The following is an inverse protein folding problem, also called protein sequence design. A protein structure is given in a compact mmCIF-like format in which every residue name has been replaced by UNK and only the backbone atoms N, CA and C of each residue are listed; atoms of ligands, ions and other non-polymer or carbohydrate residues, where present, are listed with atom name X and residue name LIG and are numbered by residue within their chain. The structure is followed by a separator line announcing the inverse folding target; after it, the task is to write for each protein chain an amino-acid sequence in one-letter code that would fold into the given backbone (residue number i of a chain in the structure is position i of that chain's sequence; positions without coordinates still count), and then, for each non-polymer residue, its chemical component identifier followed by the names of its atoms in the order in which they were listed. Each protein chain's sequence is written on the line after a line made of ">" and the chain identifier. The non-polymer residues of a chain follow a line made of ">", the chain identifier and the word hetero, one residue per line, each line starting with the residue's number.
data_IF_300527673994
#
_entry.id   IF_300527673994
#
_cell.length_a   1.000
_cell.length_b   1.000
_cell.length_c   1.000
_cell.angle_alpha   90.00
_cell.angle_beta   90.00
_cell.angle_gamma   90.00
#
_symmetry.space_group_name_H-M   'P 1'
#
loop_
_entity.id
_entity.type
_entity.pdbx_description
1 polymer ?
#
# COMPACT_ATOMS: atom_id res chain seq x y z
N UNK A 1 -21.57 0.68 -15.26
CA UNK A 1 -21.01 -0.46 -14.83
C UNK A 1 -19.18 0.16 -14.22
N UNK A 2 -19.24 0.41 -12.92
CA UNK A 2 -18.03 0.80 -12.12
C UNK A 2 -17.21 -0.08 -12.28
N UNK A 3 -16.16 -0.10 -13.24
CA UNK A 3 -14.91 -0.47 -13.50
C UNK A 3 -13.94 -0.49 -12.36
N UNK A 4 -13.87 -1.15 -11.19
CA UNK A 4 -12.48 -1.18 -10.27
C UNK A 4 -11.36 -1.47 -10.89
N UNK A 5 -10.67 -0.62 -10.87
CA UNK A 5 -8.96 -0.73 -12.03
C UNK A 5 -8.46 -1.94 -10.30
N UNK A 6 -7.83 -2.71 -11.45
CA UNK A 6 -6.89 -3.77 -10.61
C UNK A 6 -6.38 -2.95 -9.88
N UNK A 7 -5.58 -3.48 -8.43
CA UNK A 7 -4.85 -2.88 -7.35
C UNK A 7 -3.57 -2.92 -8.11
N UNK A 8 -2.38 -2.04 -7.80
CA UNK A 8 -0.94 -1.87 -7.89
C UNK A 8 -0.70 -3.07 -7.01
N UNK A 9 0.53 -3.76 -7.58
CA UNK A 9 0.75 -4.68 -6.51
C UNK A 9 2.74 -4.76 -6.08
N UNK A 10 2.60 -4.14 -5.18
CA UNK A 10 3.89 -3.78 -4.34
C UNK A 10 4.49 -5.19 -3.93
N UNK A 11 5.57 -6.19 -4.51
CA UNK A 11 5.72 -6.99 -3.68
C UNK A 11 7.34 -6.54 -3.33
N UNK A 12 6.93 -6.27 -1.99
CA UNK A 12 8.27 -5.98 -1.17
C UNK A 12 8.82 -7.14 -0.18
N UNK A 13 8.43 -8.76 -0.86
CA UNK A 13 9.13 -9.99 0.12
C UNK A 13 10.33 -10.01 0.24
N UNK A 14 10.64 -9.30 -0.41
CA UNK A 14 12.39 -9.83 -1.01
C UNK A 14 13.47 -8.47 -0.77
N UNK A 15 12.90 -7.29 -0.46
CA UNK A 15 13.39 -6.07 -0.20
C UNK A 15 13.90 -5.70 1.01
N UNK A 16 14.85 -4.92 0.57
CA UNK A 16 15.58 -4.45 2.08
C UNK A 16 15.32 -3.08 2.56
N UNK A 17 15.27 -2.39 4.07
CA UNK A 17 15.09 -1.07 4.08
C UNK A 17 15.57 -0.44 3.15
N UNK A 18 15.53 0.59 2.67
CA UNK A 18 14.32 1.90 2.27
C UNK A 18 13.55 1.20 1.54
N UNK A 19 13.91 0.47 0.26
CA UNK A 19 13.85 -0.21 -1.13
C UNK A 19 11.55 -0.40 -0.70
N UNK A 20 11.24 -0.90 0.01
CA UNK A 20 9.53 -1.33 0.52
C UNK A 20 9.06 -0.16 0.00
N UNK A 21 9.27 0.88 1.02
CA UNK A 21 8.59 2.33 1.19
C UNK A 21 9.03 3.40 -0.32
N UNK A 22 9.94 3.07 -0.89
CA UNK A 22 10.42 3.56 -2.16
C UNK A 22 9.51 3.12 -3.39
N UNK A 23 9.31 1.70 -3.03
CA UNK A 23 8.32 1.13 -4.23
C UNK A 23 7.11 1.42 -4.11
N UNK A 24 6.42 1.41 -2.36
CA UNK A 24 4.92 2.20 -2.28
C UNK A 24 4.70 3.52 -2.38
N UNK A 25 5.95 4.29 -2.34
CA UNK A 25 5.45 5.78 -2.78
C UNK A 25 5.58 6.14 -4.38
N UNK A 26 6.19 5.30 -5.15
CA UNK A 26 6.42 5.29 -6.76
C UNK A 26 4.86 4.60 -7.29
N UNK A 27 4.48 3.73 -6.66
CA UNK A 27 2.95 3.24 -6.42
C UNK A 27 1.74 3.80 -6.54
N UNK A 28 2.07 4.91 -5.13
CA UNK A 28 1.30 5.65 -5.18
C UNK A 28 0.84 6.88 -6.09
N UNK A 29 1.91 7.55 -6.16
CA UNK A 29 1.88 8.56 -7.29
C UNK A 29 1.14 7.98 -8.75
N UNK A 30 1.38 6.92 -8.88
CA UNK A 30 0.61 6.31 -10.24
C UNK A 30 -1.15 6.29 -10.09
N UNK A 31 -1.31 6.35 -8.36
CA UNK A 31 -2.32 5.65 -7.93
C UNK A 31 -3.86 6.48 -8.72
N UNK A 32 -4.71 5.80 -9.08
CA UNK A 32 -6.07 6.51 -10.12
C UNK A 32 -6.87 6.55 -9.15
N UNK A 33 -7.79 7.42 -9.01
CA UNK A 33 -9.52 7.61 -8.41
C UNK A 33 -10.01 6.26 -8.59
N UNK A 34 -10.19 5.48 -7.14
CA UNK A 34 -10.75 4.13 -6.90
C UNK A 34 -10.05 3.13 -7.16
N UNK A 35 -8.52 3.28 -7.58
CA UNK A 35 -7.86 2.28 -7.56
C UNK A 35 -7.11 1.99 -6.17
N UNK A 36 -6.40 0.87 -6.09
CA UNK A 36 -5.83 0.94 -4.74
C UNK A 36 -4.28 0.30 -4.68
N UNK A 37 -3.54 0.25 -3.82
CA UNK A 37 -2.01 -0.62 -3.78
C UNK A 37 -2.22 -1.74 -2.77
N UNK A 38 -1.45 -2.76 -3.42
CA UNK A 38 -1.54 -4.05 -2.69
C UNK A 38 0.05 -4.05 -2.02
N UNK A 39 0.48 -3.91 -1.30
CA UNK A 39 2.20 -3.84 -0.66
C UNK A 39 1.91 -5.40 0.38
N UNK A 40 2.58 -6.43 -0.38
CA UNK A 40 3.20 -6.75 0.26
C UNK A 40 4.41 -7.43 0.84
N UNK A 41 4.40 -7.42 2.50
CA UNK A 41 5.96 -6.96 3.04
C UNK A 41 6.39 -7.92 4.13
N UNK A 42 7.30 -8.98 4.52
CA UNK A 42 7.14 -9.51 5.50
C UNK A 42 7.58 -8.88 7.24
N UNK A 43 7.06 -7.57 7.55
CA UNK A 43 7.09 -7.10 8.05
C UNK A 43 6.81 -5.70 8.15
N UNK A 44 5.83 -4.71 9.46
CA UNK A 44 5.39 -3.50 9.45
C UNK A 44 6.02 -2.48 9.37
N UNK A 45 6.07 -1.84 8.30
CA UNK A 45 6.93 -0.64 7.68
C UNK A 45 6.00 0.61 8.96
N UNK A 46 6.20 0.59 9.90
CA UNK A 46 5.85 2.12 10.89
C UNK A 46 6.11 3.75 9.90
N UNK A 47 7.59 4.04 9.70
CA UNK A 47 7.11 5.01 9.07
C UNK A 47 6.19 5.60 8.33
N UNK A 48 5.80 4.22 6.86
CA UNK A 48 5.16 4.56 6.05
C UNK A 48 3.58 4.74 6.22
N UNK A 49 3.16 4.12 7.54
CA UNK A 49 1.88 4.63 7.97
C UNK A 49 1.52 6.11 8.64
N UNK A 50 2.33 6.43 8.75
CA UNK A 50 2.48 7.96 9.37
C UNK A 50 1.92 8.70 7.81
N UNK A 51 3.08 8.91 7.17
CA UNK A 51 3.28 8.99 5.60
C UNK A 51 1.56 9.07 5.06
N UNK A 52 1.21 7.79 4.90
CA UNK A 52 -0.05 7.41 4.35
C UNK A 52 -0.91 8.26 5.09
N UNK A 53 -0.93 8.26 6.57
CA UNK A 53 -2.20 9.33 7.22
C UNK A 53 -2.13 10.81 7.21
N UNK A 54 -0.75 11.31 6.66
CA UNK A 54 -0.80 12.64 6.85
C UNK A 54 -0.93 12.94 5.13
N UNK A 55 -0.93 12.20 4.23
CA UNK A 55 -1.04 12.53 3.17
C UNK A 55 -2.68 12.16 2.38
N UNK A 56 -3.47 11.93 3.25
CA UNK A 56 -4.75 11.97 3.36
C UNK A 56 -4.89 10.09 2.30
N UNK A 57 -4.26 9.26 2.69
CA UNK A 57 -4.51 7.68 2.41
C UNK A 57 -5.17 7.01 3.50
N UNK A 58 -6.09 5.99 3.16
CA UNK A 58 -6.45 5.20 4.22
C UNK A 58 -5.97 3.92 4.08
N UNK A 59 -5.33 2.66 4.75
CA UNK A 59 -5.07 1.75 4.74
C UNK A 59 -5.82 0.87 5.57
N UNK A 60 -5.55 -0.68 5.39
CA UNK A 60 -5.94 -1.81 6.00
C UNK A 60 -4.56 -2.79 6.16
N UNK A 61 -4.20 -3.63 6.95
CA UNK A 61 -3.66 -4.41 6.89
C UNK A 61 -4.33 -5.84 7.34
N UNK A 62 -4.04 -6.88 6.49
CA UNK A 62 -3.80 -8.14 7.00
C UNK A 62 -2.91 -9.06 7.04
N UNK A 63 -2.35 -9.62 7.99
CA UNK A 63 -1.34 -10.51 8.49
C UNK A 63 -1.56 -11.83 7.77
N UNK A 64 -1.05 -12.67 6.72
CA UNK A 64 -0.59 -13.72 5.80
C UNK A 64 -0.44 -14.84 6.99
N UNK A 65 -1.20 -16.59 6.41
CA UNK A 65 -0.62 -17.57 7.27
C UNK A 65 0.86 -17.42 7.16
N UNK A 66 1.72 -17.06 5.96
CA UNK A 66 3.20 -17.45 5.62
C UNK A 66 3.74 -16.01 6.50
N UNK A 67 3.09 -15.56 7.02
CA UNK A 67 4.20 -14.33 7.69
C UNK A 67 4.28 -12.76 7.01
N UNK A 68 3.59 -12.92 6.09
CA UNK A 68 3.99 -12.18 4.98
C UNK A 68 2.58 -10.97 5.46
N UNK A 69 2.67 -9.78 5.62
CA UNK A 69 1.61 -9.06 6.01
C UNK A 69 1.35 -7.88 4.33
N UNK A 70 -0.60 -8.53 4.21
CA UNK A 70 -0.68 -7.59 2.99
C UNK A 70 -1.65 -6.25 3.16
N UNK A 71 -1.05 -5.43 2.89
CA UNK A 71 -1.22 -3.41 3.19
C UNK A 71 -1.97 -2.98 1.57
N UNK A 72 -3.43 -3.10 2.33
CA UNK A 72 -3.84 -2.56 0.92
C UNK A 72 -4.70 -0.94 1.30
N UNK A 73 -3.91 -0.29 0.21
CA UNK A 73 -3.72 1.28 0.49
C UNK A 73 -4.34 2.21 -0.55
N UNK A 74 -5.39 2.96 -0.24
CA UNK A 74 -6.63 3.79 -0.62
C UNK A 74 -6.36 5.50 -0.67
N UNK A 75 -6.91 6.31 -1.45
CA UNK A 75 -7.20 7.02 -1.03
C UNK A 75 -8.57 7.98 -0.39
N UNK A 76 -8.15 8.16 1.15
CA UNK A 76 -8.83 8.05 1.63
C UNK A 76 -10.22 9.68 0.90
N UNK A 77 -11.37 9.03 0.61
CA UNK A 77 -12.28 9.74 0.26
C UNK A 77 -12.46 11.00 1.09
N UNK A 78 -12.11 12.33 0.63
CA UNK A 78 -12.27 13.51 1.92
C UNK A 78 -14.31 13.49 1.39
N UNK A 79 -14.79 12.78 2.39
CA UNK A 79 -16.25 13.05 2.31
C UNK A 79 -16.28 14.66 2.75
#
# INVERSE_FOLDING_TARGET
>A
MTDRLPPIVVDARRLLPPEPMERTLEALDELQPGQEVLLMIPRQPAPLFDMLRNNGYAYTVEPQPDGVFHITIRQASAD
#
